data_IF_280049690203
#
_entry.id   IF_280049690203
#
_cell.length_a   1.000
_cell.length_b   1.000
_cell.length_c   1.000
_cell.angle_alpha   90.00
_cell.angle_beta   90.00
_cell.angle_gamma   90.00
#
_symmetry.space_group_name_H-M   'P 1'
#
loop_
_entity.id
_entity.type
_entity.pdbx_description
1 polymer ?
#
# COMPACT_ATOMS: atom_id res chain seq x y z
N UNK A 1 -2.70 -22.76 10.88
CA UNK A 1 -2.35 -21.85 11.31
C UNK A 1 -1.40 -21.30 10.11
N UNK A 2 -1.75 -20.24 9.12
CA UNK A 2 -0.58 -19.71 8.70
C UNK A 2 0.37 -18.74 8.53
N UNK A 3 1.50 -19.25 8.17
CA UNK A 3 2.43 -18.74 8.46
C UNK A 3 2.98 -17.44 7.26
N UNK A 4 2.50 -16.24 8.36
CA UNK A 4 2.89 -15.15 7.04
C UNK A 4 4.63 -14.61 7.15
N UNK A 5 5.43 -15.12 6.13
CA UNK A 5 6.59 -14.77 5.85
C UNK A 5 6.64 -13.22 5.45
N UNK A 6 5.89 -12.46 4.89
CA UNK A 6 5.61 -11.43 4.03
C UNK A 6 6.73 -10.14 4.58
N UNK A 7 7.65 -10.32 5.80
CA UNK A 7 7.90 -9.24 6.32
C UNK A 7 9.71 -9.04 6.20
N UNK A 8 10.27 -10.33 5.68
CA UNK A 8 11.70 -9.70 5.41
C UNK A 8 12.40 -9.18 4.48
N UNK A 9 11.78 -9.00 2.94
CA UNK A 9 11.59 -7.97 1.68
C UNK A 9 11.77 -6.36 1.62
N UNK A 10 10.94 -6.06 2.82
CA UNK A 10 10.60 -4.32 2.57
C UNK A 10 11.59 -4.27 3.50
N UNK A 11 12.47 -4.72 4.43
CA UNK A 11 13.31 -4.67 5.61
C UNK A 11 14.91 -4.34 4.83
N UNK A 12 15.38 -4.65 3.47
CA UNK A 12 16.16 -4.70 3.00
C UNK A 12 16.91 -3.61 1.91
N UNK A 13 15.88 -2.75 2.03
CA UNK A 13 16.25 -1.76 1.33
C UNK A 13 16.20 -0.84 1.96
N UNK A 14 17.67 -0.14 2.83
CA UNK A 14 18.44 0.21 3.64
C UNK A 14 19.49 1.14 3.39
N UNK A 15 19.77 0.52 2.49
CA UNK A 15 21.27 0.58 2.19
C UNK A 15 22.20 1.35 0.91
N UNK A 16 21.91 2.54 0.67
CA UNK A 16 22.77 3.25 -0.65
C UNK A 16 21.55 3.10 -1.58
N UNK A 17 21.40 4.94 -1.73
CA UNK A 17 21.92 5.78 -2.62
C UNK A 17 21.98 7.36 -2.42
N UNK A 18 22.72 7.68 -2.41
CA UNK A 18 23.05 9.38 -2.78
C UNK A 18 23.40 9.37 -4.50
N UNK A 19 22.17 9.77 -4.99
CA UNK A 19 22.82 10.10 -6.84
C UNK A 19 22.13 10.63 -7.14
N UNK A 20 21.42 12.06 -6.66
CA UNK A 20 20.58 13.24 -7.82
C UNK A 20 20.83 12.90 -9.11
N UNK A 21 19.69 12.35 -10.02
CA UNK A 21 19.86 12.77 -11.46
C UNK A 21 18.39 12.94 -11.86
N UNK A 22 17.90 13.93 -11.62
CA UNK A 22 15.91 14.08 -12.23
C UNK A 22 16.03 14.63 -13.44
N UNK A 23 15.89 13.56 -14.84
CA UNK A 23 14.95 13.64 -15.49
C UNK A 23 13.33 13.81 -15.03
N UNK A 24 12.56 14.69 -15.10
CA UNK A 24 11.41 14.83 -15.09
C UNK A 24 10.76 13.06 -16.23
N UNK A 25 10.54 11.98 -15.57
CA UNK A 25 9.64 11.13 -16.26
C UNK A 25 7.91 11.01 -15.79
N UNK A 26 7.29 11.42 -17.18
CA UNK A 26 5.90 11.15 -16.81
C UNK A 26 6.05 10.11 -15.95
N UNK A 27 5.39 10.63 -14.55
CA UNK A 27 4.66 9.47 -13.47
C UNK A 27 3.50 9.08 -13.87
N UNK A 28 3.58 8.13 -13.92
CA UNK A 28 1.96 7.42 -13.72
C UNK A 28 1.02 7.78 -13.17
N UNK A 29 0.01 7.60 -13.54
CA UNK A 29 -1.42 8.24 -12.79
C UNK A 29 -2.04 6.84 -12.48
N UNK A 30 -2.70 7.03 -11.57
CA UNK A 30 -3.21 6.04 -11.20
C UNK A 30 -4.52 5.69 -11.69
N UNK A 31 -5.13 4.87 -11.96
CA UNK A 31 -7.12 4.14 -12.46
C UNK A 31 -7.39 4.24 -11.58
N UNK A 32 -7.14 3.91 -10.68
CA UNK A 32 -8.02 4.00 -8.90
C UNK A 32 -9.05 5.20 -8.95
N UNK A 33 -10.24 5.13 -9.08
CA UNK A 33 -10.91 6.42 -8.42
C UNK A 33 -11.24 6.24 -7.14
N UNK A 34 -11.00 7.29 -5.84
CA UNK A 34 -11.58 6.86 -4.79
C UNK A 34 -12.92 6.34 -4.50
N UNK A 35 -13.08 5.90 -3.35
CA UNK A 35 -14.32 4.81 -3.01
C UNK A 35 -15.00 5.77 -2.63
N UNK A 36 -16.77 5.72 -2.24
CA UNK A 36 -17.20 6.58 -1.54
C UNK A 36 -17.29 6.19 0.08
N UNK A 37 -17.24 7.14 0.85
CA UNK A 37 -16.74 7.05 2.56
C UNK A 37 -18.08 6.76 3.07
N UNK A 38 -17.72 5.28 3.30
CA UNK A 38 -19.27 4.68 3.92
C UNK A 38 -18.86 5.35 5.50
N UNK A 39 -20.21 6.10 5.89
CA UNK A 39 -20.22 6.68 7.69
C UNK A 39 -21.17 5.56 8.16
N UNK A 40 -20.87 4.16 8.83
CA UNK A 40 -21.78 3.54 9.97
C UNK A 40 -22.84 3.90 10.16
N UNK A 41 -24.04 3.98 10.45
CA UNK A 41 -25.21 4.99 11.00
C UNK A 41 -25.26 4.98 12.41
N UNK A 42 -24.35 4.19 13.47
CA UNK A 42 -23.97 4.40 14.80
C UNK A 42 -23.25 5.64 14.89
N UNK A 43 -22.28 5.98 13.90
CA UNK A 43 -21.53 6.93 14.04
C UNK A 43 -22.08 8.67 13.54
N UNK A 44 -22.80 8.23 12.81
CA UNK A 44 -23.45 9.67 12.04
C UNK A 44 -23.23 11.01 13.01
N UNK A 45 -23.86 10.69 14.15
CA UNK A 45 -24.09 11.64 15.04
C UNK A 45 -23.20 12.44 15.92
N UNK A 46 -21.92 11.25 15.73
CA UNK A 46 -20.58 11.31 16.47
C UNK A 46 -19.01 12.59 15.33
N UNK A 47 -19.18 13.82 15.49
CA UNK A 47 -18.45 14.66 14.22
C UNK A 47 -17.03 14.16 14.35
N UNK A 48 -16.36 13.31 15.67
CA UNK A 48 -15.15 13.47 15.91
C UNK A 48 -14.88 11.90 14.97
N UNK A 49 -15.50 10.81 15.02
CA UNK A 49 -15.08 9.44 14.61
C UNK A 49 -16.05 9.75 13.12
N UNK A 50 -16.83 10.52 12.66
CA UNK A 50 -16.90 10.58 11.06
C UNK A 50 -15.83 11.72 10.46
N UNK A 51 -14.99 12.64 11.21
CA UNK A 51 -13.96 13.29 10.80
C UNK A 51 -12.60 12.53 10.45
N UNK A 52 -12.54 11.57 11.59
CA UNK A 52 -11.60 10.20 11.66
C UNK A 52 -11.43 9.59 10.11
N UNK A 53 -13.07 8.90 10.33
CA UNK A 53 -13.38 7.77 9.16
C UNK A 53 -13.03 8.86 7.75
N UNK A 54 -13.40 9.85 7.27
CA UNK A 54 -13.26 10.42 6.28
C UNK A 54 -12.03 10.66 5.69
N UNK A 55 -11.06 11.37 6.95
CA UNK A 55 -9.54 11.68 6.36
C UNK A 55 -8.75 10.17 6.75
N UNK A 56 -8.86 9.02 7.40
CA UNK A 56 -8.25 7.81 7.23
C UNK A 56 -8.77 6.88 5.51
N UNK A 57 -9.94 7.22 5.22
CA UNK A 57 -10.59 7.28 4.03
C UNK A 57 -9.87 7.38 3.22
N UNK A 58 -9.50 8.55 2.69
CA UNK A 58 -8.57 9.35 2.14
C UNK A 58 -7.26 9.07 1.76
N UNK A 59 -6.53 8.49 3.13
CA UNK A 59 -5.08 7.86 3.20
C UNK A 59 -5.59 6.50 2.63
N UNK A 60 -6.52 5.59 3.00
CA UNK A 60 -6.52 4.51 2.40
C UNK A 60 -6.29 4.65 0.76
N UNK A 61 -7.38 5.43 0.02
CA UNK A 61 -7.20 5.88 -1.09
C UNK A 61 -5.79 6.32 -1.23
N UNK A 62 -5.31 7.24 -1.11
CA UNK A 62 -4.01 7.85 -1.27
C UNK A 62 -2.99 6.52 -1.76
N UNK A 63 -2.81 5.98 -0.81
CA UNK A 63 -2.07 5.17 -0.61
C UNK A 63 -1.95 3.70 -1.48
N UNK A 64 -3.64 3.15 -1.99
CA UNK A 64 -4.39 2.39 -2.91
C UNK A 64 -3.50 3.05 -3.82
N UNK A 65 -3.92 4.20 -4.06
CA UNK A 65 -3.63 4.54 -5.63
C UNK A 65 -1.64 5.10 -5.77
N UNK A 66 -0.82 5.45 -5.08
CA UNK A 66 0.41 5.03 -5.07
C UNK A 66 0.92 3.86 -5.49
N UNK A 67 0.38 2.15 -4.75
CA UNK A 67 1.00 1.56 -5.13
C UNK A 67 0.04 0.93 -6.43
N UNK A 68 -0.77 1.19 -6.76
CA UNK A 68 -1.28 1.28 -8.29
C UNK A 68 -0.15 1.97 -9.09
N UNK A 69 0.05 3.06 -8.96
CA UNK A 69 0.73 3.78 -10.02
C UNK A 69 2.45 2.73 -10.43
N UNK A 70 3.08 1.99 -8.83
CA UNK A 70 4.40 1.90 -9.16
C UNK A 70 3.75 0.38 -9.68
N UNK A 71 2.92 -0.23 -9.45
CA UNK A 71 2.41 -1.89 -10.04
C UNK A 71 2.23 -1.75 -11.54
N UNK A 72 1.56 -0.79 -11.58
CA UNK A 72 1.39 0.12 -13.12
C UNK A 72 2.71 -0.15 -14.13
N UNK A 73 3.93 0.57 -13.60
CA UNK A 73 5.15 0.71 -13.96
C UNK A 73 5.39 -0.91 -13.94
N UNK A 74 5.56 -1.53 -13.00
CA UNK A 74 6.02 -2.94 -13.01
C UNK A 74 5.82 -3.59 -14.26
N UNK A 75 4.25 -3.66 -14.15
CA UNK A 75 3.96 -4.41 -14.97
C UNK A 75 3.88 -4.29 -16.76
N UNK A 76 4.17 -2.80 -16.91
CA UNK A 76 4.75 -2.60 -18.22
C UNK A 76 6.41 -3.01 -18.43
N UNK A 77 7.09 -3.54 -17.90
CA UNK A 77 8.43 -3.78 -17.86
C UNK A 77 7.97 -5.65 -18.39
N UNK A 78 7.27 -5.72 -18.43
CA UNK A 78 6.77 -7.28 -19.54
C UNK A 78 7.70 -8.22 -18.75
N UNK A 79 7.44 -8.24 -17.52
CA UNK A 79 8.11 -9.56 -16.79
C UNK A 79 7.53 -11.02 -17.17
N UNK A 80 7.78 -11.87 -17.59
CA UNK A 80 7.03 -12.97 -17.55
C UNK A 80 7.15 -13.66 -16.14
N UNK A 81 5.71 -14.64 -15.76
CA UNK A 81 6.01 -15.19 -15.01
C UNK A 81 6.80 -16.57 -14.86
N UNK A 82 7.47 -16.63 -14.16
CA UNK A 82 8.60 -17.74 -13.46
C UNK A 82 9.75 -17.77 -14.48
N UNK A 83 9.85 -16.52 -15.10
CA UNK A 83 11.07 -16.09 -16.12
C UNK A 83 12.12 -15.42 -14.82
N UNK A 84 13.39 -15.99 -14.99
CA UNK A 84 14.54 -14.90 -14.07
C UNK A 84 14.74 -13.62 -14.58
N UNK A 85 14.57 -12.67 -13.77
CA UNK A 85 14.85 -11.22 -14.63
C UNK A 85 16.33 -11.10 -14.90
N UNK A 86 15.99 -10.31 -15.89
CA UNK A 86 17.80 -9.99 -16.77
C UNK A 86 18.21 -9.12 -15.84
N UNK A 87 19.40 -8.97 -15.54
CA UNK A 87 20.34 -7.56 -14.87
C UNK A 87 19.47 -6.31 -15.11
N UNK A 88 19.65 -6.02 -16.29
CA UNK A 88 18.68 -4.54 -16.67
C UNK A 88 17.17 -4.92 -16.27
N UNK A 89 16.45 -5.72 -16.06
CA UNK A 89 15.11 -5.78 -15.53
C UNK A 89 14.99 -5.78 -14.02
N UNK A 90 16.42 -6.19 -13.13
CA UNK A 90 16.50 -5.82 -11.82
C UNK A 90 16.71 -4.44 -11.40
N UNK A 91 17.92 -3.87 -12.42
CA UNK A 91 18.43 -2.38 -12.38
C UNK A 91 16.52 -1.46 -12.45
N UNK A 92 16.37 -1.73 -13.52
CA UNK A 92 14.63 -0.77 -13.77
C UNK A 92 13.57 -1.14 -12.42
N UNK A 93 13.67 -2.33 -12.63
CA UNK A 93 12.84 -2.73 -11.28
C UNK A 93 13.32 -1.65 -9.68
N UNK A 94 14.77 -1.61 -9.47
CA UNK A 94 15.03 -0.76 -8.38
C UNK A 94 14.88 0.57 -9.16
N UNK A 95 15.06 1.23 -10.28
CA UNK A 95 14.69 2.64 -10.39
C UNK A 95 13.30 2.72 -10.43
N UNK A 96 12.68 2.00 -11.08
CA UNK A 96 11.00 2.27 -10.50
C UNK A 96 10.62 2.59 -9.30
N UNK A 97 10.54 1.18 -8.32
CA UNK A 97 10.89 1.15 -7.18
C UNK A 97 11.18 2.71 -5.98
N UNK A 98 12.13 2.90 -6.26
CA UNK A 98 13.11 4.24 -6.16
C UNK A 98 12.19 5.47 -6.25
N UNK A 99 11.59 5.71 -7.51
CA UNK A 99 10.75 6.64 -8.09
C UNK A 99 9.79 6.83 -6.98
N UNK A 100 8.90 5.73 -6.90
CA UNK A 100 7.28 5.81 -5.97
C UNK A 100 8.16 5.77 -4.61
N UNK A 101 9.06 5.55 -4.41
CA UNK A 101 9.56 5.44 -2.54
C UNK A 101 8.80 6.33 -1.39
N UNK A 102 8.83 7.45 -2.16
CA UNK A 102 8.81 9.22 -1.52
C UNK A 102 7.11 9.06 -1.66
N UNK A 103 6.36 8.51 -2.42
CA UNK A 103 5.17 8.87 -2.64
C UNK A 103 4.54 7.81 -1.72
N UNK A 104 4.69 6.74 -1.72
CA UNK A 104 4.20 5.55 -1.29
C UNK A 104 4.57 5.92 -0.02
N UNK A 105 5.47 6.09 1.07
CA UNK A 105 6.12 5.97 2.10
C UNK A 105 5.05 7.45 3.11
N UNK A 106 5.25 8.71 1.94
CA UNK A 106 4.02 9.63 2.09
C UNK A 106 2.43 9.17 2.37
N UNK A 107 1.87 8.37 1.77
CA UNK A 107 0.56 7.67 1.19
C UNK A 107 0.15 7.63 2.49
N UNK A 108 1.50 5.95 3.14
CA UNK A 108 1.20 5.50 3.92
C UNK A 108 1.33 5.77 5.47
N UNK A 109 1.87 7.05 5.46
CA UNK A 109 2.38 7.50 7.38
C UNK A 109 1.01 7.55 7.88
N UNK A 110 -0.42 8.35 7.56
CA UNK A 110 -0.85 8.17 8.42
C UNK A 110 -1.35 6.44 8.70
N UNK A 111 -1.67 5.82 8.03
CA UNK A 111 -2.09 4.72 8.30
C UNK A 111 -1.20 3.80 9.17
N UNK A 112 0.50 3.68 8.76
CA UNK A 112 1.25 3.21 10.30
C UNK A 112 0.80 4.12 11.40
N UNK A 113 1.45 5.18 11.53
CA UNK A 113 1.26 6.20 12.65
C UNK A 113 -0.28 5.79 13.61
N UNK A 114 -1.31 5.39 13.06
CA UNK A 114 -2.31 4.98 13.74
C UNK A 114 -2.34 3.93 14.19
N UNK A 115 -2.01 2.76 13.50
CA UNK A 115 -1.79 1.49 13.85
C UNK A 115 -0.52 1.26 14.44
N UNK A 116 0.22 1.88 14.64
CA UNK A 116 1.01 2.00 16.12
C UNK A 116 0.92 2.69 17.49
N UNK A 117 -0.17 3.58 16.91
CA UNK A 117 -1.07 4.22 18.39
C UNK A 117 -2.26 3.45 18.68
N UNK A 118 -3.00 2.35 17.79
CA UNK A 118 -3.32 1.50 18.11
C UNK A 118 -2.61 0.46 18.90
N UNK A 119 -2.27 -0.01 18.35
CA UNK A 119 -1.27 -0.97 19.19
C UNK A 119 -0.65 -0.19 20.45
N UNK A 120 -0.38 0.69 20.60
CA UNK A 120 0.01 1.38 21.94
C UNK A 120 -1.21 1.21 22.69
N UNK A 121 -2.12 1.67 22.53
CA UNK A 121 -3.52 2.40 23.56
C UNK A 121 -4.04 1.07 23.23
N UNK A 122 -3.89 -0.14 23.37
CA UNK A 122 -4.28 -2.01 22.93
C UNK A 122 -5.23 -1.84 24.18
N UNK A 123 -5.73 -1.17 25.50
CA UNK A 123 -7.05 -0.99 26.62
C UNK A 123 -8.53 -0.17 26.38
N UNK A 124 -7.66 1.04 25.72
CA UNK A 124 -8.69 2.01 26.59
C UNK A 124 -9.33 2.76 25.52
N UNK A 125 -10.02 1.56 24.34
CA UNK A 125 -10.85 2.78 23.16
C UNK A 125 -11.97 2.13 23.51
N UNK A 126 -12.93 3.43 23.58
CA UNK A 126 -14.76 3.42 23.61
C UNK A 126 -14.82 2.36 22.12
N UNK A 127 -16.70 1.97 22.32
CA UNK A 127 -16.75 0.97 21.48
C UNK A 127 -17.28 1.94 19.75
N UNK A 128 -17.35 3.47 19.92
CA UNK A 128 -17.67 4.66 18.82
C UNK A 128 -15.84 4.30 17.91
N UNK A 129 -14.97 4.50 18.45
CA UNK A 129 -13.42 4.34 18.32
C UNK A 129 -13.38 3.30 17.69
N UNK A 130 -13.57 1.88 18.45
CA UNK A 130 -13.22 0.14 17.78
C UNK A 130 -14.06 0.23 16.46
N UNK A 131 -15.40 0.91 16.76
CA UNK A 131 -16.01 0.63 15.21
C UNK A 131 -15.59 1.79 13.91
N UNK A 132 -15.24 3.11 14.53
CA UNK A 132 -14.34 3.53 13.25
C UNK A 132 -13.40 3.52 13.04
N UNK A 133 -12.72 3.05 13.92
CA UNK A 133 -10.96 2.05 13.44
C UNK A 133 -11.47 0.92 12.72
N UNK A 134 -12.49 0.14 12.74
CA UNK A 134 -12.88 -1.50 12.24
C UNK A 134 -13.23 -0.68 10.48
N UNK A 135 -14.34 0.20 10.34
CA UNK A 135 -14.83 0.47 9.07
C UNK A 135 -13.56 1.23 8.52
N UNK A 136 -12.79 1.98 9.30
CA UNK A 136 -11.45 1.92 7.86
C UNK A 136 -10.47 0.73 7.54
N UNK A 137 -10.39 0.16 8.37
CA UNK A 137 -9.97 -1.15 8.10
C UNK A 137 -10.50 -2.04 6.85
N UNK A 138 -11.42 -2.29 7.22
CA UNK A 138 -12.24 -2.79 6.70
C UNK A 138 -12.13 -2.62 4.74
N UNK A 139 -11.99 -0.79 4.71
CA UNK A 139 -11.70 -0.36 3.43
C UNK A 139 -10.45 0.01 2.75
N UNK A 140 -9.68 -0.52 3.76
CA UNK A 140 -8.17 -0.81 3.30
C UNK A 140 -8.14 -2.09 2.96
N UNK A 141 -8.58 -3.11 3.71
CA UNK A 141 -8.94 -4.27 3.16
C UNK A 141 -9.36 -4.73 1.45
N UNK A 142 -10.16 -4.21 1.71
CA UNK A 142 -11.13 -4.28 0.09
C UNK A 142 -9.99 -3.11 -0.72
N UNK A 143 -9.49 -2.20 -0.65
CA UNK A 143 -8.76 -1.57 -1.48
C UNK A 143 -6.88 -2.86 -1.89
N UNK A 144 -6.45 -3.50 -0.44
CA UNK A 144 -6.12 -4.45 -1.23
C UNK A 144 -5.81 -5.57 -1.92
N UNK A 145 -7.29 -5.83 -1.70
CA UNK A 145 -8.35 -6.73 -2.50
C UNK A 145 -8.35 -6.70 -3.81
N UNK A 146 -8.57 -4.87 -4.55
CA UNK A 146 -8.60 -4.64 -5.50
C UNK A 146 -7.24 -4.62 -6.07
N UNK A 147 -5.96 -4.17 -5.61
CA UNK A 147 -5.14 -4.14 -6.03
C UNK A 147 -4.72 -5.56 -6.58
N UNK A 148 -4.58 -6.32 -5.72
CA UNK A 148 -4.15 -7.58 -5.66
C UNK A 148 -5.27 -8.71 -6.82
N UNK A 149 -6.14 -8.32 -7.20
CA UNK A 149 -6.70 -8.79 -7.85
C UNK A 149 -6.73 -8.54 -9.45
N UNK A 150 -6.61 -6.71 -9.19
CA UNK A 150 -5.81 -6.31 -10.65
C UNK A 150 -4.58 -6.65 -11.08
N UNK A 151 -3.65 -6.64 -10.53
CA UNK A 151 -2.25 -6.98 -10.59
C UNK A 151 -2.05 -8.80 -10.10
N UNK A 152 -2.48 -9.55 -10.20
CA UNK A 152 -2.77 -11.09 -10.04
C UNK A 152 -1.55 -11.73 -10.76
N UNK A 153 -1.18 -11.17 -11.99
CA UNK A 153 -0.62 -11.74 -12.51
C UNK A 153 0.73 -11.36 -12.37
N UNK A 154 1.03 -10.26 -11.50
CA UNK A 154 2.47 -9.80 -11.01
C UNK A 154 3.23 -10.58 -9.32
N UNK A 155 1.60 -10.90 -8.66
CA UNK A 155 1.95 -11.70 -7.64
C UNK A 155 2.83 -13.27 -7.72
N UNK A 156 2.53 -13.74 -8.90
CA UNK A 156 2.73 -15.29 -8.65
C UNK A 156 4.39 -15.53 -9.80
N UNK A 157 5.17 -14.01 -9.93
CA UNK A 157 6.37 -13.96 -10.19
C UNK A 157 6.95 -14.30 -8.71
N UNK A 158 6.89 -13.88 -7.47
CA UNK A 158 7.49 -13.85 -6.32
C UNK A 158 7.41 -15.61 -5.86
N UNK A 159 6.75 -16.64 -6.20
CA UNK A 159 6.57 -17.49 -5.49
C UNK A 159 7.16 -18.93 -6.09
N UNK A 160 7.82 -18.67 -6.90
CA UNK A 160 8.92 -19.69 -7.43
C UNK A 160 9.96 -20.01 -7.25
N UNK A 161 11.11 -18.77 -6.50
CA UNK A 161 12.22 -18.54 -5.80
C UNK A 161 12.61 -18.98 -4.54
N UNK A 162 11.92 -19.41 -4.12
CA UNK A 162 11.84 -19.65 -2.34
C UNK A 162 11.48 -21.29 -2.03
N UNK A 163 11.78 -21.82 -3.55
CA UNK A 163 11.09 -23.30 -3.31
C UNK A 163 12.65 -24.10 -4.03
N UNK A 164 13.84 -23.96 -4.14
CA UNK A 164 14.86 -24.94 -4.48
C UNK A 164 15.90 -24.86 -3.38
#
# INVERSE_FOLDING_TARGET
MKKYHLIPLLLLVGIFLFGCGSKEKKVETSTFQPMEVQIPDALKDNPEAVEYIENMSKAVDAYAMALDKLAAEIQKMGIKEGAELSTFQKIKLIQVAATHFQEIGTTAQPLFTQLEEAENMKKDFSDDQLLAFSSVMDRFQARMQELEKKYEKLSNIAEQDAGQ
#
